data_IF_813875683107
#
_entry.id   IF_813875683107
#
_cell.length_a   1.000
_cell.length_b   1.000
_cell.length_c   1.000
_cell.angle_alpha   90.00
_cell.angle_beta   90.00
_cell.angle_gamma   90.00
#
_symmetry.space_group_name_H-M   'P 1'
#
loop_
_entity.id
_entity.type
_entity.pdbx_description
1 polymer ?
#
# COMPACT_ATOMS: atom_id res chain seq x y z
N UNK A 1 5.54 33.56 -4.54
CA UNK A 1 6.79 32.70 -4.24
C UNK A 1 7.06 31.57 -4.85
N UNK A 2 8.17 31.24 -5.78
CA UNK A 2 7.65 29.56 -6.05
C UNK A 2 8.03 28.80 -5.04
N UNK A 3 7.48 28.03 -4.54
CA UNK A 3 8.12 26.91 -3.37
C UNK A 3 8.88 26.31 -4.32
N UNK A 4 10.09 26.13 -3.69
CA UNK A 4 10.89 25.44 -4.60
C UNK A 4 10.05 23.93 -3.97
N UNK A 5 10.16 23.32 -5.05
CA UNK A 5 9.35 22.03 -5.32
C UNK A 5 10.47 20.81 -3.95
N UNK A 6 10.25 21.15 -2.63
CA UNK A 6 10.35 19.63 -2.15
C UNK A 6 10.01 18.04 -3.10
N UNK A 7 11.04 17.90 -3.25
CA UNK A 7 10.30 16.37 -3.86
C UNK A 7 10.83 15.70 -2.89
N UNK A 8 9.88 14.55 -2.03
CA UNK A 8 10.15 13.63 -1.39
C UNK A 8 11.51 13.25 -2.08
N UNK A 9 12.42 12.76 -1.26
CA UNK A 9 13.65 12.24 -1.64
C UNK A 9 14.13 11.26 -0.30
N UNK A 10 13.67 10.31 -0.38
CA UNK A 10 14.01 9.01 0.26
C UNK A 10 15.25 8.64 -1.10
N UNK A 11 16.40 9.02 -0.81
CA UNK A 11 17.61 8.82 -1.61
C UNK A 11 18.21 7.27 -1.46
N UNK A 12 17.59 6.67 -0.74
CA UNK A 12 17.98 5.04 -0.37
C UNK A 12 17.34 4.26 -1.02
N UNK A 13 17.85 3.52 -2.01
CA UNK A 13 17.62 2.09 -2.68
C UNK A 13 17.33 0.72 -1.99
N UNK A 14 16.79 0.19 -2.56
CA UNK A 14 16.42 -1.02 -1.83
C UNK A 14 17.57 -1.80 -0.79
N UNK A 15 18.73 -1.84 -1.55
CA UNK A 15 19.80 -2.40 -1.33
C UNK A 15 20.13 -1.68 0.00
N UNK A 16 20.18 -0.41 0.55
CA UNK A 16 20.54 0.48 1.11
C UNK A 16 19.49 0.29 2.22
N UNK A 17 17.69 0.03 2.35
CA UNK A 17 17.16 -0.45 2.85
C UNK A 17 17.25 -1.86 3.69
N UNK A 18 17.48 -2.97 2.81
CA UNK A 18 18.22 -3.90 3.37
C UNK A 18 19.42 -4.06 4.46
N UNK A 19 20.54 -3.25 3.80
CA UNK A 19 21.56 -2.83 4.73
C UNK A 19 21.24 -1.62 6.25
N UNK A 20 19.84 -1.08 6.21
CA UNK A 20 19.85 -0.44 7.42
C UNK A 20 19.43 -0.97 8.41
N UNK A 21 19.35 -0.65 9.65
CA UNK A 21 18.95 -0.95 10.86
C UNK A 21 17.69 -0.72 11.00
N UNK A 22 16.89 -1.62 11.99
CA UNK A 22 15.24 -1.23 12.20
C UNK A 22 15.35 0.13 12.83
N UNK A 23 15.95 0.21 13.82
CA UNK A 23 15.78 1.76 14.38
C UNK A 23 16.07 3.24 13.26
N UNK A 24 16.99 3.07 12.59
CA UNK A 24 17.36 4.16 11.52
C UNK A 24 15.86 3.90 10.67
N UNK A 25 15.59 2.60 10.05
CA UNK A 25 14.52 2.39 9.14
C UNK A 25 13.35 2.99 9.64
N UNK A 26 13.05 2.82 10.93
CA UNK A 26 11.99 3.84 11.46
C UNK A 26 11.53 4.93 11.88
N UNK A 27 12.92 5.52 11.83
CA UNK A 27 13.19 7.26 12.12
C UNK A 27 13.00 8.02 10.51
N UNK A 28 13.04 7.07 9.39
CA UNK A 28 13.15 7.13 8.30
C UNK A 28 11.88 7.69 8.35
N UNK A 29 10.90 6.53 8.22
CA UNK A 29 9.31 6.00 7.99
C UNK A 29 8.82 7.18 8.94
N UNK A 30 9.19 7.61 9.83
CA UNK A 30 8.21 8.65 10.88
C UNK A 30 8.60 10.23 9.76
N UNK A 31 9.49 10.43 9.68
CA UNK A 31 10.12 11.60 8.96
C UNK A 31 9.26 11.64 7.45
N UNK A 32 9.18 10.57 6.73
CA UNK A 32 7.98 10.73 5.46
C UNK A 32 6.49 10.68 6.10
N UNK A 33 6.32 9.89 7.47
CA UNK A 33 4.55 10.32 7.94
C UNK A 33 4.36 12.07 8.10
N UNK A 34 5.91 12.79 8.83
CA UNK A 34 5.82 13.92 9.48
C UNK A 34 5.67 14.93 7.93
N UNK A 35 6.78 14.80 6.89
CA UNK A 35 6.53 14.79 5.90
C UNK A 35 5.05 15.33 5.10
N UNK A 36 4.04 14.13 5.10
CA UNK A 36 2.70 13.96 4.90
C UNK A 36 2.04 15.11 5.96
N UNK A 37 2.14 15.02 6.80
CA UNK A 37 1.63 15.85 7.83
C UNK A 37 1.76 17.60 7.90
N UNK A 38 3.16 18.07 7.06
CA UNK A 38 3.53 19.44 7.48
C UNK A 38 2.73 19.96 6.56
N UNK A 39 1.72 19.39 5.46
CA UNK A 39 0.84 19.98 4.25
C UNK A 39 -0.52 20.36 5.14
N UNK A 40 -0.51 22.06 4.31
CA UNK A 40 -1.67 22.83 5.22
C UNK A 40 -2.68 22.08 4.96
N UNK A 41 -4.06 22.04 5.30
CA UNK A 41 -4.94 21.47 5.05
C UNK A 41 -5.72 21.81 3.59
N UNK A 42 -6.10 20.60 3.10
CA UNK A 42 -6.53 21.15 1.74
C UNK A 42 -7.78 20.52 1.19
N UNK A 43 -8.70 20.71 0.25
CA UNK A 43 -9.66 20.34 -0.24
C UNK A 43 -9.67 19.10 -1.40
N UNK A 44 -10.37 18.22 -1.49
CA UNK A 44 -10.75 16.99 -2.45
C UNK A 44 -12.02 17.09 -3.10
N UNK A 45 -12.07 16.67 -4.09
CA UNK A 45 -13.30 16.31 -5.04
C UNK A 45 -13.66 15.04 -4.97
N UNK A 46 -14.72 14.79 -4.62
CA UNK A 46 -15.02 13.30 -4.77
C UNK A 46 -17.06 13.37 -5.35
N UNK A 47 -16.91 12.86 -6.25
CA UNK A 47 -18.16 12.34 -7.00
C UNK A 47 -18.86 13.62 -6.89
N UNK A 48 -17.99 14.65 -7.55
CA UNK A 48 -18.29 16.64 -7.70
C UNK A 48 -18.28 17.22 -7.01
N UNK A 49 -18.69 16.60 -5.33
CA UNK A 49 -18.32 17.52 -4.34
C UNK A 49 -17.22 17.58 -3.61
N UNK A 50 -16.78 19.18 -3.61
CA UNK A 50 -16.01 19.50 -2.26
C UNK A 50 -16.05 19.26 -0.90
N UNK A 51 -14.86 18.57 -0.79
CA UNK A 51 -14.87 17.70 0.88
C UNK A 51 -13.61 18.63 1.66
N UNK A 52 -13.78 19.08 2.46
CA UNK A 52 -12.57 19.72 3.32
C UNK A 52 -13.14 20.24 4.32
N UNK A 53 -11.89 21.19 4.97
CA UNK A 53 -10.02 21.41 5.01
C UNK A 53 -10.16 19.62 5.63
N UNK A 54 -9.48 19.23 4.75
CA UNK A 54 -8.56 17.58 5.25
C UNK A 54 -7.57 17.92 5.91
N UNK A 55 -6.95 17.45 6.66
CA UNK A 55 -5.57 17.28 7.80
C UNK A 55 -5.11 16.26 7.29
N UNK A 56 -3.64 15.98 6.78
CA UNK A 56 -3.17 15.01 7.25
C UNK A 56 -2.66 14.17 8.32
N UNK A 57 -2.68 15.23 9.30
CA UNK A 57 -2.24 15.23 11.08
C UNK A 57 -3.68 14.53 11.07
N UNK A 58 -4.63 14.84 11.37
CA UNK A 58 -6.16 14.27 11.57
C UNK A 58 -6.18 13.21 11.20
N UNK A 59 -5.93 12.71 10.18
CA UNK A 59 -6.44 11.90 9.70
C UNK A 59 -5.51 10.20 9.81
N UNK A 60 -4.27 10.62 10.22
CA UNK A 60 -3.30 10.01 10.56
C UNK A 60 -3.70 9.41 11.95
N UNK A 61 -3.96 10.69 12.79
CA UNK A 61 -4.36 9.93 14.36
C UNK A 61 -5.80 9.87 14.77
N UNK A 62 -6.66 9.56 13.39
CA UNK A 62 -8.03 8.88 13.21
C UNK A 62 -8.05 7.54 13.58
N UNK A 63 -9.12 6.97 14.25
CA UNK A 63 -9.18 5.36 13.98
C UNK A 63 -9.37 4.98 12.68
N UNK A 64 -8.31 3.76 12.60
CA UNK A 64 -8.45 3.05 11.17
C UNK A 64 -9.41 2.09 10.84
N UNK A 65 -10.87 2.26 12.14
CA UNK A 65 -11.93 1.40 11.89
C UNK A 65 -11.54 -0.02 11.32
N UNK A 66 -10.89 -0.34 12.43
CA UNK A 66 -10.42 -1.92 12.21
C UNK A 66 -10.83 -2.66 13.42
N UNK A 67 -10.80 -3.59 13.56
CA UNK A 67 -11.17 -4.48 14.99
C UNK A 67 -10.04 -4.61 16.14
N UNK A 68 -9.00 -4.05 15.38
CA UNK A 68 -7.88 -3.81 16.39
C UNK A 68 -7.37 -2.59 16.84
N UNK A 69 -8.61 -1.52 16.54
CA UNK A 69 -8.40 -0.14 17.59
C UNK A 69 -7.47 0.80 17.30
N UNK A 70 -6.26 0.72 16.30
CA UNK A 70 -5.67 1.51 16.40
C UNK A 70 -5.59 2.75 15.53
N UNK A 71 -4.98 3.73 15.69
CA UNK A 71 -4.93 4.70 14.83
C UNK A 71 -4.45 4.49 13.36
N UNK A 72 -4.58 5.42 12.39
CA UNK A 72 -4.21 4.86 10.98
C UNK A 72 -2.95 5.09 11.20
N UNK A 73 -1.79 5.85 12.25
CA UNK A 73 -0.99 6.58 11.69
C UNK A 73 -0.02 5.23 12.85
N UNK A 74 -0.21 4.39 13.49
CA UNK A 74 -0.21 3.23 13.95
C UNK A 74 -0.27 1.93 12.93
N UNK A 75 -1.17 1.94 12.53
CA UNK A 75 -0.96 0.93 11.64
C UNK A 75 -0.42 0.92 10.16
N UNK A 76 -0.19 1.85 9.95
CA UNK A 76 1.06 2.87 8.88
C UNK A 76 2.38 2.16 9.31
N UNK A 77 3.13 2.49 10.51
CA UNK A 77 4.53 2.18 10.99
C UNK A 77 4.23 0.70 11.07
N UNK A 78 3.24 -0.13 11.01
CA UNK A 78 2.91 -1.41 11.41
C UNK A 78 3.43 -2.09 9.91
N UNK A 79 2.43 -1.70 9.03
CA UNK A 79 2.89 -2.28 7.48
C UNK A 79 4.10 -1.73 6.79
N UNK A 80 4.21 -0.76 7.39
CA UNK A 80 5.85 -0.49 7.01
C UNK A 80 7.63 -1.27 7.87
N UNK A 81 6.68 -1.41 9.01
CA UNK A 81 7.47 -2.74 9.81
C UNK A 81 7.39 -3.95 9.04
N UNK A 82 6.59 -4.97 8.40
CA UNK A 82 6.18 -5.31 7.72
C UNK A 82 7.33 -5.87 6.33
N UNK A 83 6.89 -4.86 5.59
CA UNK A 83 7.71 -4.25 4.67
C UNK A 83 9.35 -4.31 4.80
N UNK A 84 9.85 -3.68 5.75
CA UNK A 84 11.51 -3.75 6.40
C UNK A 84 11.40 -5.35 6.58
N UNK A 85 10.93 -5.73 7.55
CA UNK A 85 11.30 -7.24 7.99
C UNK A 85 11.10 -8.61 6.29
N UNK A 86 10.39 -7.93 5.77
CA UNK A 86 10.38 -8.97 4.34
C UNK A 86 11.32 -8.50 3.37
N UNK A 87 11.85 -7.28 2.77
CA UNK A 87 12.38 -6.51 1.89
C UNK A 87 13.35 -7.35 1.41
N UNK A 88 14.24 -7.76 1.98
CA UNK A 88 15.11 -8.69 1.74
C UNK A 88 14.91 -9.87 1.14
N UNK A 89 14.11 -10.45 0.73
CA UNK A 89 13.54 -11.56 0.23
C UNK A 89 12.58 -11.61 -0.86
N UNK A 90 12.81 -10.05 -1.66
CA UNK A 90 12.35 -9.59 -2.91
C UNK A 90 13.15 -8.82 -3.19
N UNK A 91 13.02 -9.36 -5.01
CA UNK A 91 14.32 -7.95 -5.47
C UNK A 91 13.22 -7.15 -6.50
N UNK A 92 13.46 -5.85 -6.03
CA UNK A 92 12.78 -4.59 -6.51
C UNK A 92 13.33 -3.86 -7.39
N UNK A 93 14.79 -4.39 -7.78
CA UNK A 93 15.57 -3.43 -8.26
C UNK A 93 15.16 -3.11 -10.15
N UNK A 94 14.98 -2.08 -9.88
CA UNK A 94 14.50 -1.81 -11.37
C UNK A 94 13.00 -2.01 -11.43
N UNK A 95 12.26 -2.32 -10.70
CA UNK A 95 10.86 -2.40 -10.58
C UNK A 95 10.23 -1.13 -10.20
N UNK A 96 10.69 -0.85 -9.03
CA UNK A 96 9.94 0.13 -8.13
C UNK A 96 10.75 0.81 -6.98
N UNK A 97 10.85 2.29 -7.07
CA UNK A 97 11.72 2.98 -6.29
C UNK A 97 11.35 2.87 -4.84
N UNK A 98 11.73 2.31 -3.83
CA UNK A 98 11.35 2.02 -2.13
C UNK A 98 10.43 3.71 -1.98
N UNK A 99 10.86 4.83 -2.21
CA UNK A 99 10.02 5.88 -2.00
C UNK A 99 8.65 5.99 -2.64
N UNK A 100 8.60 5.54 -3.75
CA UNK A 100 7.07 5.09 -4.43
C UNK A 100 6.65 4.32 -3.25
N UNK A 101 7.29 3.10 -3.35
CA UNK A 101 6.25 2.30 -2.44
C UNK A 101 6.43 2.46 -1.27
N UNK A 102 7.05 3.26 -0.15
CA UNK A 102 6.87 3.84 1.33
C UNK A 102 5.39 4.58 0.76
N UNK A 103 5.73 5.73 -0.32
CA UNK A 103 4.47 6.68 0.06
C UNK A 103 3.02 5.41 -0.47
N UNK A 104 3.06 4.62 -1.18
CA UNK A 104 1.52 3.59 -1.23
C UNK A 104 1.74 3.08 0.38
N UNK A 105 2.63 2.77 0.85
CA UNK A 105 2.11 1.78 2.31
C UNK A 105 1.72 2.90 3.24
N UNK A 106 2.45 3.97 3.02
CA UNK A 106 1.87 5.04 4.19
C UNK A 106 0.26 5.66 4.27
N UNK A 107 -0.02 5.91 2.35
CA UNK A 107 -0.85 6.29 2.06
C UNK A 107 -2.06 5.84 1.61
N UNK A 108 -2.10 4.44 2.08
CA UNK A 108 -2.82 3.07 1.36
C UNK A 108 -4.42 3.45 2.11
N UNK A 109 -4.41 3.48 3.17
CA UNK A 109 -5.94 3.78 3.93
C UNK A 109 -6.60 5.07 4.44
N UNK A 110 -5.39 6.83 3.97
CA UNK A 110 -5.77 7.56 4.53
C UNK A 110 -6.75 8.30 4.46
N UNK A 111 -7.67 8.12 3.04
CA UNK A 111 -9.38 8.38 2.78
C UNK A 111 -10.06 7.65 3.59
N UNK A 112 -9.69 6.94 4.56
CA UNK A 112 -10.76 5.50 5.55
C UNK A 112 -11.52 6.47 6.04
N UNK A 113 -10.72 7.60 7.20
CA UNK A 113 -11.67 8.08 8.04
C UNK A 113 -12.89 9.27 7.32
N UNK A 114 -12.50 10.09 6.63
CA UNK A 114 -12.85 11.02 5.90
C UNK A 114 -13.99 10.14 5.09
N UNK A 115 -14.23 8.93 4.16
CA UNK A 115 -15.11 8.23 4.19
C UNK A 115 -16.15 8.01 4.60
N UNK A 116 -15.94 7.50 5.89
CA UNK A 116 -16.60 7.28 6.95
C UNK A 116 -16.99 8.44 7.46
N UNK A 117 -16.87 9.34 7.45
CA UNK A 117 -17.43 11.09 8.49
C UNK A 117 -18.38 11.43 6.59
N UNK A 118 -18.21 11.47 6.19
CA UNK A 118 -19.03 12.03 4.30
C UNK A 118 -20.22 11.36 4.02
N UNK A 119 -19.50 9.77 4.15
CA UNK A 119 -20.55 8.83 3.68
C UNK A 119 -21.27 7.45 4.58
N UNK A 120 -20.71 7.70 6.24
CA UNK A 120 -21.48 6.70 7.25
C UNK A 120 -20.81 5.20 6.53
N UNK A 121 -19.52 4.97 6.00
CA UNK A 121 -19.45 3.96 5.21
C UNK A 121 -18.08 3.83 4.55
N UNK A 122 -16.77 2.51 4.80
CA UNK A 122 -15.62 2.83 5.02
C UNK A 122 -15.93 2.21 2.99
N UNK A 123 -16.46 1.81 2.54
CA UNK A 123 -16.87 1.26 1.34
C UNK A 123 -16.51 1.97 0.28
N UNK A 124 -16.30 2.94 0.36
CA UNK A 124 -15.76 4.36 -0.54
C UNK A 124 -14.11 4.50 -0.79
N UNK A 125 -13.80 4.12 0.72
CA UNK A 125 -12.29 4.32 1.17
C UNK A 125 -11.70 4.93 0.10
N UNK A 126 -10.99 4.33 -0.80
CA UNK A 126 -10.49 4.03 -1.67
C UNK A 126 -10.78 5.42 -2.72
N UNK A 127 -11.55 5.96 -3.33
CA UNK A 127 -12.31 7.13 -4.00
C UNK A 127 -11.38 8.51 -3.21
N UNK A 128 -11.38 8.37 -1.73
CA UNK A 128 -11.16 9.36 -0.89
C UNK A 128 -9.23 9.20 -0.53
N UNK A 129 -9.16 8.22 -0.62
CA UNK A 129 -7.59 8.04 -0.74
C UNK A 129 -6.78 8.24 -1.66
N UNK A 130 -7.61 7.70 -3.22
CA UNK A 130 -7.05 8.39 -4.46
C UNK A 130 -6.95 9.55 -4.44
N UNK A 131 -7.86 10.83 -3.95
CA UNK A 131 -7.67 11.65 -4.17
C UNK A 131 -6.80 12.42 -3.37
N UNK A 132 -6.30 12.23 -1.99
CA UNK A 132 -5.62 12.70 -0.84
C UNK A 132 -4.10 12.20 -1.86
N UNK A 133 -3.96 11.30 -2.19
CA UNK A 133 -2.67 10.16 -2.60
C UNK A 133 -2.33 11.54 -4.26
N UNK A 134 -3.48 11.67 -4.95
CA UNK A 134 -3.13 12.58 -6.08
C UNK A 134 -2.48 14.07 -5.72
N UNK A 135 -3.19 14.54 -4.59
CA UNK A 135 -2.90 16.07 -3.75
C UNK A 135 -1.29 16.08 -3.20
N UNK A 136 -1.05 14.79 -2.78
CA UNK A 136 0.10 15.01 -2.08
C UNK A 136 1.26 14.43 -3.57
N UNK A 137 0.64 13.98 -4.14
CA UNK A 137 1.91 13.56 -5.43
C UNK A 137 1.99 14.90 -6.03
N UNK A 138 1.03 16.04 -6.06
CA UNK A 138 1.28 16.82 -6.85
C UNK A 138 2.18 17.64 -6.50
N UNK A 139 2.15 18.23 -5.28
CA UNK A 139 3.44 19.00 -4.19
C UNK A 139 4.40 17.97 -4.25
N UNK A 140 4.97 16.84 -3.83
CA UNK A 140 5.91 16.16 -3.57
C UNK A 140 6.42 15.31 -4.16
N UNK A 141 5.49 14.40 -5.40
CA UNK A 141 5.92 13.16 -6.03
C UNK A 141 5.74 13.36 -7.28
N UNK A 142 6.16 12.32 -8.14
CA UNK A 142 6.17 12.54 -9.37
C UNK A 142 4.87 12.04 -10.30
N UNK A 143 4.15 12.66 -11.14
CA UNK A 143 3.03 12.34 -11.41
C UNK A 143 3.11 11.28 -12.30
N UNK A 144 4.15 10.81 -12.99
CA UNK A 144 3.64 9.43 -13.60
C UNK A 144 3.74 8.39 -12.53
N UNK A 145 3.78 8.17 -10.94
CA UNK A 145 3.46 6.88 -10.25
C UNK A 145 1.84 7.47 -9.95
N UNK A 146 0.83 8.29 -10.12
CA UNK A 146 -0.05 8.56 -9.47
C UNK A 146 -0.54 7.41 -10.19
N UNK A 147 -0.88 7.43 -11.69
CA UNK A 147 -1.66 6.13 -11.88
C UNK A 147 -1.49 4.62 -11.66
N UNK A 148 0.25 4.00 -11.19
CA UNK A 148 0.68 2.83 -10.39
C UNK A 148 -0.04 3.18 -8.94
N UNK A 149 -0.09 4.09 -8.51
CA UNK A 149 -0.28 4.05 -6.91
C UNK A 149 -1.88 4.23 -6.85
N UNK A 150 -2.42 4.51 -7.30
CA UNK A 150 -4.20 4.89 -8.09
C UNK A 150 -4.51 3.39 -7.83
N UNK A 151 -3.88 2.83 -8.96
CA UNK A 151 -4.48 1.06 -9.49
C UNK A 151 -4.19 0.42 -8.35
N UNK A 152 -3.13 0.53 -7.73
CA UNK A 152 -2.59 -0.67 -6.84
C UNK A 152 -3.75 -0.18 -5.34
N UNK A 153 -4.16 0.62 -4.64
CA UNK A 153 -5.15 1.36 -3.32
C UNK A 153 -6.22 0.98 -4.43
N UNK A 154 -7.14 0.91 -5.74
CA UNK A 154 -8.42 1.30 -5.98
C UNK A 154 -8.43 -1.10 -5.92
N UNK A 155 -8.21 -1.72 -5.85
CA UNK A 155 -8.72 -2.99 -6.16
C UNK A 155 -7.59 -3.73 -4.76
N UNK A 156 -8.83 -4.66 -4.26
CA UNK A 156 -8.24 -6.07 -3.29
C UNK A 156 -8.49 -7.24 -4.16
N UNK A 157 -7.61 -7.87 -4.97
CA UNK A 157 -8.29 -8.75 -6.05
C UNK A 157 -7.51 -10.23 -5.30
N UNK A 158 -6.29 -9.80 -4.50
CA UNK A 158 -5.81 -11.01 -3.74
C UNK A 158 -6.00 -11.22 -2.28
N UNK A 159 -6.83 -10.50 -1.66
CA UNK A 159 -7.74 -10.48 -0.61
C UNK A 159 -8.98 -11.10 -0.49
N UNK A 160 -9.54 -10.26 -2.11
CA UNK A 160 -10.80 -11.05 -2.22
C UNK A 160 -10.93 -12.70 -2.93
N UNK A 161 -9.53 -13.08 -3.47
CA UNK A 161 -9.67 -14.40 -4.08
C UNK A 161 -8.85 -15.30 -2.46
N UNK A 162 -8.54 -14.83 -1.59
CA UNK A 162 -7.90 -15.81 -0.63
C UNK A 162 -9.27 -15.98 0.09
N UNK A 163 -9.60 -14.96 0.32
CA UNK A 163 -11.92 -15.21 0.86
C UNK A 163 -12.23 -16.16 -0.03
N UNK A 164 -12.09 -16.48 -0.75
CA UNK A 164 -12.68 -17.29 -1.82
C UNK A 164 -14.06 -16.20 -2.56
N UNK A 165 -13.64 -14.57 -2.47
CA UNK A 165 -15.12 -14.28 -2.98
C UNK A 165 -14.56 -13.76 -4.68
N UNK A 166 -13.68 -14.01 -4.75
CA UNK A 166 -13.09 -14.59 -6.69
C UNK A 166 -12.78 -15.87 -6.72
N UNK A 167 -12.69 -16.37 -8.10
CA UNK A 167 -12.38 -17.21 -8.71
C UNK A 167 -10.60 -17.13 -9.02
N UNK A 168 -9.82 -17.91 -9.38
CA UNK A 168 -8.38 -17.88 -9.84
C UNK A 168 -8.80 -17.26 -11.17
N UNK A 169 -9.69 -17.38 -12.51
CA UNK A 169 -9.81 -16.83 -13.69
C UNK A 169 -9.80 -15.00 -13.46
N UNK A 170 -11.18 -14.97 -12.62
CA UNK A 170 -11.62 -13.78 -12.37
C UNK A 170 -10.57 -12.77 -11.96
N UNK A 171 -9.66 -13.06 -10.75
CA UNK A 171 -8.56 -12.69 -10.26
C UNK A 171 -7.31 -12.20 -11.10
N UNK A 172 -6.95 -13.39 -12.02
CA UNK A 172 -5.83 -13.17 -13.20
C UNK A 172 -6.42 -12.29 -14.49
N UNK A 173 -7.86 -11.86 -14.27
CA UNK A 173 -7.92 -10.98 -15.60
C UNK A 173 -7.82 -9.65 -14.66
N UNK A 174 -8.30 -9.25 -13.56
CA UNK A 174 -8.65 -8.27 -13.12
C UNK A 174 -6.91 -7.76 -12.84
N UNK A 175 -6.31 -8.56 -12.75
CA UNK A 175 -4.51 -8.16 -12.51
C UNK A 175 -4.14 -7.79 -13.61
N UNK A 176 -4.82 -8.67 -14.83
CA UNK A 176 -3.84 -7.93 -16.13
C UNK A 176 -4.61 -7.32 -16.72
N UNK A 177 -5.81 -6.79 -16.59
CA UNK A 177 -6.54 -5.43 -16.51
C UNK A 177 -6.08 -4.30 -16.13
N UNK A 178 -5.67 -4.03 -14.54
CA UNK A 178 -5.21 -3.16 -13.98
C UNK A 178 -3.63 -3.19 -13.96
N UNK A 179 -2.82 -4.18 -14.15
CA UNK A 179 -1.43 -3.69 -14.80
C UNK A 179 -1.41 -3.01 -16.49
N UNK A 180 -2.26 -3.19 -17.89
CA UNK A 180 -3.18 -2.69 -18.64
C UNK A 180 -3.01 -1.16 -18.32
N UNK A 181 -4.07 -0.99 -17.00
CA UNK A 181 -4.44 0.72 -16.60
C UNK A 181 -3.44 1.75 -16.21
N UNK A 182 -2.40 0.61 -15.40
CA UNK A 182 -1.14 1.08 -14.80
C UNK A 182 -0.22 1.54 -15.67
N UNK A 183 -0.26 1.41 -16.89
CA UNK A 183 0.90 1.10 -18.34
C UNK A 183 2.01 0.38 -17.51
N UNK A 184 1.62 -0.56 -16.95
CA UNK A 184 2.86 -1.42 -16.14
C UNK A 184 2.96 -2.67 -16.89
N UNK A 185 4.15 -3.29 -16.47
CA UNK A 185 4.40 -4.62 -16.99
C UNK A 185 3.77 -5.47 -15.74
N UNK A 186 2.90 -6.77 -16.74
CA UNK A 186 1.93 -7.68 -15.88
C UNK A 186 2.74 -8.26 -14.61
N UNK A 187 3.66 -8.39 -14.80
CA UNK A 187 4.88 -9.60 -14.11
C UNK A 187 4.97 -8.83 -13.18
N UNK A 188 5.47 -7.56 -13.23
CA UNK A 188 5.73 -6.41 -11.92
C UNK A 188 4.93 -6.07 -11.24
N UNK A 189 3.91 -6.20 -12.25
CA UNK A 189 2.66 -5.31 -11.36
C UNK A 189 2.55 -6.39 -10.19
N UNK A 190 1.63 -7.68 -11.45
CA UNK A 190 1.65 -8.22 -9.77
C UNK A 190 2.65 -8.68 -8.61
N UNK A 191 3.76 -8.48 -9.03
CA UNK A 191 4.83 -9.01 -8.19
C UNK A 191 4.95 -7.52 -6.51
N UNK A 192 4.15 -6.04 -7.33
CA UNK A 192 4.23 -5.00 -6.43
C UNK A 192 3.03 -5.01 -5.21
N UNK A 193 2.06 -6.33 -6.56
CA UNK A 193 0.80 -6.29 -5.63
C UNK A 193 0.60 -7.19 -4.19
N UNK A 194 1.58 -8.65 -4.78
CA UNK A 194 1.49 -9.36 -3.54
C UNK A 194 2.61 -8.63 -2.97
N UNK A 195 3.65 -8.21 -2.84
CA UNK A 195 4.15 -7.74 -2.22
C UNK A 195 3.40 -6.50 -0.82
N UNK A 196 3.15 -5.51 -1.40
CA UNK A 196 2.01 -4.96 -1.04
C UNK A 196 0.60 -5.15 -0.20
N UNK A 197 0.33 -6.33 -0.49
CA UNK A 197 -0.95 -7.16 -0.13
C UNK A 197 -0.25 -7.92 1.53
N UNK A 198 0.76 -8.66 1.08
CA UNK A 198 1.62 -9.13 2.50
C UNK A 198 1.69 -8.26 3.43
N UNK A 199 2.41 -7.20 3.13
CA UNK A 199 2.60 -5.59 3.88
C UNK A 199 1.59 -5.43 4.96
N UNK A 200 0.65 -5.14 4.29
CA UNK A 200 -0.88 -4.68 4.52
C UNK A 200 -1.80 -5.96 5.58
N UNK A 201 -1.94 -7.06 5.31
CA UNK A 201 -2.32 -7.92 5.69
C UNK A 201 -1.79 -8.85 6.81
N UNK A 202 -0.46 -8.78 6.79
CA UNK A 202 0.15 -9.23 8.06
C UNK A 202 0.05 -8.68 8.79
N UNK A 203 0.54 -7.16 8.52
CA UNK A 203 0.01 -6.13 9.55
C UNK A 203 -0.69 -6.40 11.14
N UNK A 204 -1.68 -6.80 10.27
CA UNK A 204 -2.99 -7.32 11.42
C UNK A 204 -2.67 -8.59 12.08
N UNK A 205 -2.75 -9.02 13.68
CA UNK A 205 -1.88 -9.95 14.41
C UNK A 205 -3.05 -11.08 13.76
N UNK A 206 -4.08 -11.02 13.94
CA UNK A 206 -5.69 -11.90 13.77
C UNK A 206 -5.68 -12.30 12.29
N UNK A 207 -5.07 -11.58 10.86
CA UNK A 207 -4.66 -12.21 9.78
C UNK A 207 -4.20 -12.97 9.75
N UNK A 208 -2.55 -12.01 10.60
CA UNK A 208 -1.30 -12.93 10.03
C UNK A 208 -1.65 -14.33 10.92
N UNK A 209 -1.98 -14.40 11.86
CA UNK A 209 -2.09 -15.88 12.55
C UNK A 209 -3.13 -16.73 11.51
N UNK A 210 -3.80 -16.31 10.62
CA UNK A 210 -4.95 -17.30 9.96
C UNK A 210 -4.71 -17.42 8.75
N UNK A 211 -3.50 -16.41 7.88
CA UNK A 211 -3.37 -16.77 6.40
C UNK A 211 -2.26 -17.02 6.24
N UNK A 212 -1.21 -16.40 6.95
CA UNK A 212 0.46 -16.48 6.97
C UNK A 212 0.94 -17.50 7.32
N UNK A 213 1.85 -17.71 7.39
CA UNK A 213 3.14 -18.36 7.76
C UNK A 213 4.45 -17.87 7.50
N UNK A 214 5.42 -17.98 8.87
CA UNK A 214 6.85 -17.66 9.35
C UNK A 214 7.75 -18.83 8.72
N UNK A 215 8.60 -18.70 7.85
CA UNK A 215 9.40 -19.59 7.82
C UNK A 215 10.66 -19.79 8.86
N UNK A 216 11.41 -20.39 9.13
CA UNK A 216 12.51 -20.68 9.74
C UNK A 216 13.63 -19.30 9.46
N UNK A 217 13.87 -18.62 8.27
CA UNK A 217 14.43 -18.08 7.85
C UNK A 217 14.00 -16.69 7.82
N UNK A 218 12.76 -15.94 8.22
CA UNK A 218 12.14 -14.76 8.68
C UNK A 218 11.36 -14.43 7.50
N UNK A 219 11.31 -15.66 6.37
CA UNK A 219 10.06 -15.23 5.05
C UNK A 219 9.28 -15.56 5.20
N UNK A 220 8.14 -14.70 5.15
CA UNK A 220 6.59 -14.91 4.89
C UNK A 220 6.09 -15.79 3.61
N UNK A 221 4.77 -16.90 4.16
CA UNK A 221 4.43 -17.28 2.83
C UNK A 221 2.62 -17.40 2.78
N UNK A 222 2.05 -18.24 2.53
CA UNK A 222 0.67 -18.33 2.86
C UNK A 222 0.92 -19.34 4.08
N UNK A 223 0.13 -19.81 4.62
CA UNK A 223 -0.17 -20.99 5.70
C UNK A 223 -0.63 -22.17 4.82
N UNK A 224 0.39 -23.30 5.38
CA UNK A 224 -0.13 -24.37 4.92
C UNK A 224 -1.29 -25.44 4.74
N UNK A 225 -1.57 -24.55 5.42
CA UNK A 225 -3.29 -25.17 5.97
C UNK A 225 -4.44 -24.29 5.07
N UNK A 226 -4.04 -23.50 4.40
CA UNK A 226 -4.91 -21.94 3.59
C UNK A 226 -5.14 -23.02 2.61
N UNK A 227 -6.88 -22.98 2.01
CA UNK A 227 -7.54 -23.94 1.48
C UNK A 227 -7.32 -23.43 -0.57
N UNK A 228 -6.85 -21.84 -0.28
CA UNK A 228 -6.08 -21.32 -1.44
C UNK A 228 -4.56 -21.38 -1.41
N UNK A 229 -4.13 -22.21 -1.19
CA UNK A 229 -2.61 -21.76 -0.81
C UNK A 229 -1.77 -22.49 -2.29
N UNK A 230 -2.77 -23.38 -2.77
CA UNK A 230 -2.10 -23.91 -4.37
C UNK A 230 -2.36 -22.95 -5.26
N UNK A 231 -3.71 -22.54 -5.19
CA UNK A 231 -4.37 -21.88 -6.38
C UNK A 231 -3.23 -20.60 -6.73
N UNK A 232 -3.45 -19.89 -5.19
CA UNK A 232 -2.16 -18.59 -4.92
C UNK A 232 -0.51 -18.87 -5.26
N UNK A 233 -0.07 -20.19 -5.22
CA UNK A 233 1.12 -20.63 -5.79
C UNK A 233 1.15 -21.02 -7.47
N UNK A 234 0.14 -21.27 -7.98
CA UNK A 234 -0.16 -21.35 -9.38
C UNK A 234 -0.50 -19.80 -9.74
N UNK A 235 -1.29 -18.87 -9.31
CA UNK A 235 -1.10 -17.67 -9.68
C UNK A 235 0.43 -17.07 -9.74
N UNK A 236 0.84 -17.62 -9.13
CA UNK A 236 2.43 -16.39 -8.63
C UNK A 236 3.29 -17.04 -9.81
N UNK A 237 3.04 -18.41 -9.89
CA UNK A 237 3.92 -19.68 -11.42
C UNK A 237 3.64 -18.38 -12.30
N UNK A 238 1.80 -18.10 -12.40
CA UNK A 238 1.45 -17.69 -13.93
C UNK A 238 2.04 -16.43 -14.42
N UNK A 239 2.38 -15.26 -13.54
CA UNK A 239 2.67 -14.43 -13.87
C UNK A 239 4.03 -14.49 -13.36
N UNK A 240 4.79 -15.20 -13.27
CA UNK A 240 6.24 -15.19 -13.07
C UNK A 240 6.94 -16.09 -14.35
N UNK A 241 5.97 -16.66 -15.13
CA UNK A 241 6.29 -17.44 -16.11
C UNK A 241 5.73 -16.60 -17.66
N UNK A 242 5.56 -15.10 -17.33
CA UNK A 242 5.20 -13.93 -18.18
C UNK A 242 6.12 -13.22 -18.38
N UNK A 243 7.44 -13.21 -17.98
CA UNK A 243 8.84 -12.30 -18.41
C UNK A 243 9.46 -13.00 -18.96
#
# INVERSE_FOLDING_TARGET
>A
MKQDKFFLKIDESWEDIVAMDKPSFRSMILDLIEKCCDLSSFNIIVDGKEIGPISFVEEFEAPSHTFENHSLREHSIRVLDRCYDQCRFYDFSGVIAFEVFAILLVLHDIGKNVSFVDKGSKIYQHRYTIQMLKHFMEIYGKQEHILLLSTLIDMDPLGQFLKGQRSFDETKNLIKKAAKKAKFCEVSFFYILKFYYFCDASSYDNLKKRIFYDYSDGRMALHPEHSRKNDFEELTTFFAKAS
#
